data_IF_642872699008
#
_entry.id   IF_642872699008
#
_cell.length_a   1.000
_cell.length_b   1.000
_cell.length_c   1.000
_cell.angle_alpha   90.00
_cell.angle_beta   90.00
_cell.angle_gamma   90.00
#
_symmetry.space_group_name_H-M   'P 1'
#
loop_
_entity.id
_entity.type
_entity.pdbx_description
1 polymer ?
#
# COMPACT_ATOMS: atom_id res chain seq x y z
N UNK A 1 31.70 -26.32 -40.70
CA UNK A 1 31.20 -24.87 -40.45
C UNK A 1 29.65 -24.55 -40.76
N UNK A 2 29.00 -24.44 -39.49
CA UNK A 2 27.26 -24.83 -39.61
C UNK A 2 26.75 -23.26 -39.16
N UNK A 3 26.12 -22.80 -40.05
CA UNK A 3 25.42 -21.64 -39.84
C UNK A 3 24.28 -21.75 -38.60
N UNK A 4 24.60 -20.92 -37.30
CA UNK A 4 23.41 -21.26 -36.23
C UNK A 4 22.28 -19.71 -36.78
N UNK A 5 21.50 -19.81 -37.62
CA UNK A 5 20.28 -18.54 -37.89
C UNK A 5 19.71 -19.10 -36.88
N UNK A 6 19.75 -17.77 -36.30
CA UNK A 6 18.72 -17.68 -34.86
C UNK A 6 17.48 -17.21 -35.72
N UNK A 7 16.29 -18.29 -35.63
CA UNK A 7 15.10 -17.78 -35.23
C UNK A 7 14.56 -17.03 -34.05
N UNK A 8 14.51 -15.32 -34.30
CA UNK A 8 14.12 -14.45 -33.54
C UNK A 8 12.66 -14.36 -33.61
N UNK A 9 11.88 -14.74 -32.27
CA UNK A 9 10.35 -15.34 -32.94
C UNK A 9 9.58 -13.86 -33.13
N UNK A 10 9.24 -13.98 -34.41
CA UNK A 10 7.94 -12.60 -34.61
C UNK A 10 6.63 -12.62 -34.14
N UNK A 11 6.57 -12.04 -32.63
CA UNK A 11 5.14 -11.69 -32.35
C UNK A 11 4.74 -10.88 -33.57
N UNK A 12 3.72 -11.63 -33.97
CA UNK A 12 2.75 -10.44 -34.71
C UNK A 12 1.53 -10.11 -34.09
N UNK A 13 2.08 -8.73 -33.04
CA UNK A 13 1.60 -7.73 -32.68
C UNK A 13 0.91 -6.68 -34.26
N UNK A 14 -0.15 -7.05 -34.47
CA UNK A 14 -0.67 -5.95 -35.56
C UNK A 14 -1.18 -4.79 -34.65
N UNK A 15 0.11 -3.81 -34.68
CA UNK A 15 0.47 -2.55 -33.83
C UNK A 15 0.05 -1.92 -34.79
N UNK A 16 -0.76 -0.59 -34.66
CA UNK A 16 -1.05 0.90 -35.33
C UNK A 16 0.09 1.45 -35.50
N UNK A 17 1.59 1.48 -36.29
CA UNK A 17 1.99 2.14 -36.38
C UNK A 17 2.45 4.21 -36.16
N UNK A 18 1.60 4.20 -37.87
CA UNK A 18 0.88 5.74 -38.32
C UNK A 18 0.03 6.10 -36.78
N UNK A 19 -0.65 5.34 -35.68
CA UNK A 19 -1.37 6.07 -35.12
C UNK A 19 -0.12 5.92 -33.48
N UNK A 20 0.79 4.78 -33.49
CA UNK A 20 1.66 5.15 -32.65
C UNK A 20 2.64 6.78 -32.75
N UNK A 21 2.87 6.58 -34.31
CA UNK A 21 3.52 8.16 -34.68
C UNK A 21 3.10 9.21 -34.30
N UNK A 22 1.17 9.19 -34.64
CA UNK A 22 0.15 10.39 -33.98
C UNK A 22 0.25 10.56 -32.71
N UNK A 23 0.10 9.72 -31.67
CA UNK A 23 0.28 9.82 -30.56
C UNK A 23 1.96 10.36 -29.88
N UNK A 24 2.76 9.79 -30.03
CA UNK A 24 4.09 9.99 -30.05
C UNK A 24 4.15 11.20 -30.43
N UNK A 25 3.52 12.22 -31.36
CA UNK A 25 3.19 13.85 -31.48
C UNK A 25 2.87 14.14 -30.55
N UNK A 26 1.46 13.89 -30.56
CA UNK A 26 0.57 14.27 -29.70
C UNK A 26 0.79 14.77 -28.28
N UNK A 27 1.66 13.77 -27.89
CA UNK A 27 2.50 13.81 -26.49
C UNK A 27 3.56 14.76 -26.01
N UNK A 28 4.04 14.68 -26.94
CA UNK A 28 5.54 16.32 -27.41
C UNK A 28 5.10 17.24 -27.60
N UNK A 29 3.47 17.36 -27.89
CA UNK A 29 3.16 18.73 -28.57
C UNK A 29 3.73 19.24 -30.16
N UNK A 30 4.12 18.12 -30.66
CA UNK A 30 4.66 17.92 -32.09
C UNK A 30 3.63 18.02 -33.64
N UNK A 31 3.89 18.71 -34.45
CA UNK A 31 3.07 18.97 -35.59
C UNK A 31 3.20 18.30 -36.48
N UNK A 32 4.85 18.23 -37.01
CA UNK A 32 5.13 17.30 -37.72
C UNK A 32 6.06 16.61 -37.96
N UNK A 33 5.87 15.81 -38.66
CA UNK A 33 6.92 14.60 -38.80
C UNK A 33 8.44 14.61 -39.04
N UNK A 34 9.10 15.84 -38.78
CA UNK A 34 10.34 16.15 -39.06
C UNK A 34 10.82 16.54 -37.43
N UNK A 35 10.09 17.52 -37.10
CA UNK A 35 10.10 17.79 -35.71
C UNK A 35 10.22 16.33 -34.76
N UNK A 36 9.19 15.21 -34.97
CA UNK A 36 9.50 13.83 -34.38
C UNK A 36 11.00 13.26 -34.61
N UNK A 37 11.42 13.19 -36.03
CA UNK A 37 12.30 12.58 -36.00
C UNK A 37 13.50 13.24 -35.58
N UNK A 38 13.60 14.56 -35.74
CA UNK A 38 15.03 15.51 -34.94
C UNK A 38 14.80 14.60 -33.30
N UNK A 39 13.31 14.85 -32.52
CA UNK A 39 13.95 14.22 -31.24
C UNK A 39 14.16 13.21 -30.59
N UNK A 40 13.82 12.14 -32.03
CA UNK A 40 14.63 10.52 -31.64
C UNK A 40 15.33 10.63 -32.66
N UNK A 41 16.46 11.58 -32.94
CA UNK A 41 17.87 11.30 -33.60
C UNK A 41 17.48 10.76 -34.54
N UNK A 42 16.88 10.71 -35.54
CA UNK A 42 16.26 10.24 -36.97
C UNK A 42 16.08 10.50 -38.39
N UNK A 43 16.24 10.02 -39.13
CA UNK A 43 16.07 11.07 -40.60
C UNK A 43 14.38 10.85 -40.89
N UNK A 44 14.29 12.00 -41.03
CA UNK A 44 12.73 12.36 -41.73
C UNK A 44 12.04 11.23 -42.37
N UNK A 45 12.81 10.51 -43.49
CA UNK A 45 12.41 9.92 -44.14
C UNK A 45 12.33 8.34 -43.47
N UNK A 46 12.92 8.09 -42.41
CA UNK A 46 12.62 7.09 -41.31
C UNK A 46 11.66 7.27 -40.68
N UNK A 47 11.08 7.92 -40.45
CA UNK A 47 9.63 8.05 -39.63
C UNK A 47 8.62 7.53 -40.78
N UNK A 48 8.79 8.39 -41.76
CA UNK A 48 8.06 7.99 -42.97
C UNK A 48 7.57 6.70 -43.14
N UNK A 49 9.44 6.21 -43.31
CA UNK A 49 9.56 4.14 -43.81
C UNK A 49 8.44 3.24 -42.58
N UNK A 50 8.76 4.12 -41.43
CA UNK A 50 7.89 3.19 -40.41
C UNK A 50 6.10 3.33 -40.63
N UNK A 51 5.86 4.30 -41.24
CA UNK A 51 4.36 4.16 -41.05
C UNK A 51 4.15 3.77 -42.38
N UNK A 52 4.73 3.85 -43.63
CA UNK A 52 4.15 2.80 -44.89
C UNK A 52 4.89 1.65 -44.79
N UNK A 53 5.41 1.10 -43.74
CA UNK A 53 6.06 -0.30 -43.68
C UNK A 53 5.42 -0.94 -42.46
N UNK A 54 4.51 0.06 -41.54
CA UNK A 54 4.23 -0.66 -40.19
C UNK A 54 4.83 -1.40 -39.18
N UNK A 55 6.11 -0.46 -39.50
CA UNK A 55 7.29 -1.38 -38.63
C UNK A 55 7.95 -0.15 -38.13
N UNK A 56 8.53 0.24 -36.43
CA UNK A 56 8.97 0.95 -35.94
C UNK A 56 9.85 0.35 -35.14
N UNK A 57 11.06 1.03 -34.74
CA UNK A 57 12.54 0.83 -33.84
C UNK A 57 11.48 0.98 -32.11
N UNK A 58 10.77 -0.01 -31.70
CA UNK A 58 10.00 0.14 -30.27
C UNK A 58 11.31 0.99 -29.28
N UNK A 59 12.49 0.37 -29.68
CA UNK A 59 13.13 0.03 -28.36
C UNK A 59 14.18 1.74 -28.26
N UNK A 60 13.98 2.65 -29.23
CA UNK A 60 14.47 3.94 -29.47
C UNK A 60 13.56 4.59 -29.48
N UNK A 61 11.92 4.46 -29.43
CA UNK A 61 10.58 5.23 -29.14
C UNK A 61 10.46 5.20 -27.73
N UNK A 62 10.56 4.45 -27.10
CA UNK A 62 11.18 3.61 -26.03
C UNK A 62 11.73 4.62 -24.82
N UNK A 63 13.44 4.34 -25.39
CA UNK A 63 14.18 5.14 -24.44
C UNK A 63 14.21 6.54 -24.43
N UNK A 64 13.35 7.07 -25.67
CA UNK A 64 13.40 8.70 -25.52
C UNK A 64 11.77 9.10 -25.14
N UNK A 65 10.74 8.11 -25.27
CA UNK A 65 9.43 8.59 -24.59
C UNK A 65 8.94 8.08 -23.24
N UNK A 66 9.85 7.21 -22.98
CA UNK A 66 9.49 6.40 -21.28
C UNK A 66 9.15 6.83 -20.48
N UNK A 67 10.00 7.53 -20.31
CA UNK A 67 9.63 8.62 -18.71
C UNK A 67 8.70 9.68 -19.01
N UNK A 68 8.31 10.16 -20.44
CA UNK A 68 7.04 11.40 -20.56
C UNK A 68 6.10 10.93 -20.64
N UNK A 69 5.43 9.62 -21.59
CA UNK A 69 4.45 9.03 -21.80
C UNK A 69 3.94 7.57 -21.45
N UNK A 70 2.67 7.29 -20.96
CA UNK A 70 2.09 6.04 -20.58
C UNK A 70 2.46 5.27 -22.12
N UNK A 71 2.56 3.75 -21.77
CA UNK A 71 2.93 2.90 -22.36
C UNK A 71 1.56 2.27 -23.05
N UNK A 72 1.06 2.03 -22.38
CA UNK A 72 -0.54 2.00 -22.86
C UNK A 72 -1.05 2.74 -23.88
N UNK A 73 -1.01 3.98 -23.48
CA UNK A 73 -1.60 5.18 -24.29
C UNK A 73 -0.91 4.99 -25.50
N UNK A 74 0.45 5.18 -25.31
CA UNK A 74 1.33 5.11 -26.81
C UNK A 74 1.38 3.93 -27.74
N UNK A 75 0.97 2.99 -27.31
CA UNK A 75 1.02 1.59 -28.13
C UNK A 75 -0.41 1.42 -28.70
N UNK A 76 -1.56 1.56 -27.45
CA UNK A 76 -2.59 1.01 -27.51
C UNK A 76 -4.25 2.22 -27.88
N UNK A 77 -3.42 3.21 -27.77
CA UNK A 77 -4.32 4.44 -27.29
C UNK A 77 -5.04 4.57 -26.38
N UNK A 78 -4.99 3.52 -25.27
CA UNK A 78 -5.90 3.29 -23.94
C UNK A 78 -5.57 4.02 -23.16
N UNK A 79 -6.11 4.53 -22.07
CA UNK A 79 -5.38 5.59 -20.81
C UNK A 79 -5.08 6.94 -21.02
N UNK A 80 -4.23 7.57 -20.51
CA UNK A 80 -4.04 9.24 -20.18
C UNK A 80 -2.53 8.99 -21.00
N UNK A 81 -2.15 10.54 -22.08
CA UNK A 81 -1.57 10.89 -22.39
C UNK A 81 -0.13 10.74 -21.70
N UNK A 82 -0.17 11.46 -20.74
CA UNK A 82 0.78 11.43 -19.90
C UNK A 82 1.09 10.34 -18.81
N UNK A 83 2.26 9.92 -18.80
CA UNK A 83 2.82 9.23 -17.84
C UNK A 83 2.29 9.86 -16.14
N UNK A 84 1.26 9.90 -15.75
CA UNK A 84 1.09 9.64 -14.43
C UNK A 84 2.42 8.97 -13.43
N UNK A 85 3.32 9.85 -13.39
CA UNK A 85 4.40 9.54 -12.19
C UNK A 85 3.46 9.67 -11.20
N UNK A 86 3.35 8.52 -10.36
CA UNK A 86 3.41 8.15 -8.80
C UNK A 86 4.03 8.51 -8.27
N UNK A 87 5.23 9.34 -8.75
CA UNK A 87 5.96 9.87 -7.40
C UNK A 87 6.26 11.22 -7.71
N UNK A 88 5.23 12.16 -7.28
CA UNK A 88 4.54 13.43 -6.44
C UNK A 88 5.79 13.71 -5.53
N UNK A 89 7.15 14.29 -5.84
CA UNK A 89 8.20 14.41 -4.63
C UNK A 89 7.48 15.15 -3.33
N UNK A 90 6.52 16.04 -3.85
CA UNK A 90 5.45 16.31 -2.91
C UNK A 90 5.15 15.80 -1.50
N UNK A 91 4.61 14.24 -2.15
CA UNK A 91 3.98 13.82 -0.99
C UNK A 91 4.53 12.86 -0.30
N UNK A 92 6.43 12.77 -0.65
CA UNK A 92 7.34 11.99 0.17
C UNK A 92 6.91 12.38 1.52
N UNK A 93 6.44 14.06 1.79
CA UNK A 93 6.28 14.52 3.31
C UNK A 93 5.46 14.29 4.41
N UNK A 94 4.95 13.27 3.49
CA UNK A 94 3.47 12.73 4.23
C UNK A 94 3.53 11.39 4.63
N UNK A 95 4.83 10.67 4.60
CA UNK A 95 4.82 9.48 5.23
C UNK A 95 3.60 8.45 4.74
N UNK A 96 3.16 8.27 3.32
CA UNK A 96 2.56 7.42 2.74
C UNK A 96 2.81 6.21 2.69
N UNK A 97 2.85 4.88 2.94
CA UNK A 97 3.51 3.75 2.46
C UNK A 97 2.35 3.09 1.72
N UNK A 98 2.97 3.07 0.21
CA UNK A 98 1.62 2.00 -0.97
C UNK A 98 2.09 1.04 -1.35
N UNK A 99 1.58 -0.10 -0.84
CA UNK A 99 1.76 -1.21 -1.28
C UNK A 99 0.97 -1.65 -2.23
N UNK A 100 1.46 -1.75 -3.18
CA UNK A 100 1.21 -2.03 -5.00
C UNK A 100 1.24 -3.68 -5.02
N UNK A 101 -0.40 -3.90 -5.13
CA UNK A 101 -1.01 -5.24 -5.54
C UNK A 101 -1.02 -5.09 -7.00
N UNK A 102 -0.98 -5.83 -7.99
CA UNK A 102 -1.52 -5.76 -9.41
C UNK A 102 -2.17 -6.74 -9.36
N UNK A 103 -3.77 -6.44 -9.31
CA UNK A 103 -4.84 -7.64 -10.04
C UNK A 103 -4.21 -8.31 -10.91
N UNK A 104 -4.73 -9.64 -11.06
CA UNK A 104 -4.89 -10.10 -12.12
C UNK A 104 -6.03 -10.16 -13.11
N UNK A 105 -7.15 -9.56 -11.99
CA UNK A 105 -8.27 -9.07 -12.77
C UNK A 105 -9.07 -7.95 -12.66
N UNK A 106 -9.82 -7.48 -13.22
CA UNK A 106 -9.98 -5.75 -13.54
C UNK A 106 -11.03 -5.53 -12.56
N UNK A 107 -11.49 -5.90 -11.64
CA UNK A 107 -12.23 -5.57 -10.88
C UNK A 107 -11.79 -4.86 -9.57
N UNK A 108 -12.46 -3.22 -9.53
CA UNK A 108 -12.29 -2.14 -8.85
C UNK A 108 -12.00 -2.77 -7.65
N UNK A 109 -10.36 -2.16 -7.53
CA UNK A 109 -9.64 -2.42 -6.27
C UNK A 109 -10.36 -1.31 -4.91
N UNK A 110 -10.71 -1.74 -3.28
CA UNK A 110 -11.17 -1.31 -2.62
C UNK A 110 -10.23 -0.47 -2.17
N UNK A 111 -9.97 0.69 -2.47
CA UNK A 111 -8.76 1.34 -1.97
C UNK A 111 -9.02 2.12 -1.02
N UNK A 112 -9.77 1.48 -0.03
CA UNK A 112 -9.61 2.12 1.48
C UNK A 112 -7.61 2.28 1.86
N UNK A 113 -7.95 3.83 3.03
CA UNK A 113 -6.62 3.82 3.17
C UNK A 113 -6.93 3.73 4.61
N UNK A 114 -6.38 3.43 5.68
CA UNK A 114 -5.94 3.48 7.54
C UNK A 114 -5.00 4.22 7.47
N UNK A 115 -5.44 5.19 7.97
CA UNK A 115 -4.59 6.08 8.95
C UNK A 115 -3.70 5.72 10.07
N UNK A 116 -2.52 5.22 10.27
CA UNK A 116 -1.29 5.13 11.11
C UNK A 116 -1.14 6.09 12.13
N UNK A 117 -1.36 5.96 13.55
CA UNK A 117 -0.99 6.82 14.47
C UNK A 117 -0.07 6.60 15.23
N UNK A 118 0.62 7.60 15.76
CA UNK A 118 1.39 8.13 17.19
C UNK A 118 0.61 7.19 18.35
N UNK A 119 0.44 6.35 18.99
CA UNK A 119 -0.19 5.73 19.96
C UNK A 119 1.13 6.57 21.55
N UNK A 120 2.51 6.64 21.17
CA UNK A 120 3.43 6.68 21.62
C UNK A 120 3.38 8.33 22.75
N UNK A 121 3.22 8.84 21.47
CA UNK A 121 2.44 10.38 21.13
C UNK A 121 0.98 10.91 21.93
N UNK A 122 0.25 9.85 22.03
CA UNK A 122 -0.76 10.19 22.53
C UNK A 122 -0.67 10.14 24.51
N UNK A 123 -1.52 9.97 24.97
CA UNK A 123 -1.00 9.76 26.38
C UNK A 123 -1.79 8.34 27.03
N UNK A 124 -2.75 8.36 25.86
CA UNK A 124 -3.41 6.88 25.93
C UNK A 124 -4.29 7.02 25.21
N UNK A 125 -4.99 5.41 24.90
CA UNK A 125 -5.89 4.58 23.76
C UNK A 125 -7.20 5.93 24.29
N UNK A 126 -7.43 6.13 24.87
CA UNK A 126 -8.61 6.89 24.58
C UNK A 126 -8.32 8.20 24.16
N UNK A 127 -7.66 8.70 24.45
CA UNK A 127 -7.04 10.42 24.15
C UNK A 127 -7.00 10.05 22.45
N UNK A 128 -6.45 9.08 22.36
CA UNK A 128 -5.73 8.73 20.87
C UNK A 128 -7.43 8.65 20.14
N UNK A 129 -8.07 7.74 20.56
CA UNK A 129 -9.25 7.71 20.00
C UNK A 129 -9.89 9.07 19.91
N UNK A 130 -10.13 9.67 20.54
CA UNK A 130 -11.02 11.32 20.45
C UNK A 130 -10.41 12.17 19.93
N UNK A 131 -8.86 12.44 20.22
CA UNK A 131 -8.20 13.35 19.16
C UNK A 131 -7.59 12.62 17.87
N UNK A 132 -7.82 11.61 17.31
CA UNK A 132 -6.95 11.04 15.76
C UNK A 132 -6.12 11.69 14.98
N UNK A 133 -6.70 13.07 14.80
CA UNK A 133 -6.06 14.10 13.92
C UNK A 133 -4.68 14.36 14.19
N UNK A 134 -4.41 14.48 15.51
CA UNK A 134 -3.41 14.99 16.39
C UNK A 134 -2.25 14.31 16.33
N UNK A 135 -2.53 12.75 16.21
CA UNK A 135 -1.35 11.31 16.37
C UNK A 135 -1.48 10.92 15.11
N UNK A 136 -1.93 11.37 13.97
CA UNK A 136 -1.67 10.99 12.29
C UNK A 136 -0.45 11.09 11.96
N UNK A 137 0.39 9.71 11.45
CA UNK A 137 1.66 9.62 11.27
C UNK A 137 1.99 9.28 9.73
N UNK A 138 0.86 9.34 9.21
CA UNK A 138 0.57 8.67 7.66
C UNK A 138 -0.46 8.06 7.40
N UNK A 139 -1.07 7.55 6.14
CA UNK A 139 -2.03 6.07 5.51
C UNK A 139 -1.35 5.00 5.42
N UNK A 140 -2.12 4.11 5.44
CA UNK A 140 -1.67 2.64 4.33
C UNK A 140 -2.36 2.16 4.12
N UNK A 141 -2.20 1.52 2.67
CA UNK A 141 -3.10 1.24 1.89
C UNK A 141 -2.68 -0.13 1.29
N UNK A 142 -3.85 -1.01 1.72
CA UNK A 142 -3.99 -1.90 1.29
C UNK A 142 -5.17 -3.02 0.64
N UNK A 143 -4.67 -3.28 -0.58
CA UNK A 143 -6.20 -4.04 -1.08
C UNK A 143 -6.81 -4.83 -0.78
N UNK A 144 -8.39 -4.81 -0.69
CA UNK A 144 -9.09 -5.73 0.40
C UNK A 144 -9.12 -5.66 1.80
N UNK A 145 -8.39 -4.44 2.23
CA UNK A 145 -8.11 -4.81 4.03
C UNK A 145 -9.64 -4.63 4.47
N UNK A 146 -10.08 -5.11 5.44
CA UNK A 146 -10.95 -5.05 6.18
C UNK A 146 -11.17 -3.56 6.99
N UNK A 147 -12.53 -3.01 6.99
CA UNK A 147 -12.80 -1.88 7.99
C UNK A 147 -11.74 -1.92 8.89
N UNK A 148 -11.18 -0.43 9.46
CA UNK A 148 -10.70 -0.30 10.33
C UNK A 148 -10.61 0.93 10.74
N UNK A 149 -10.47 1.43 11.78
CA UNK A 149 -10.73 2.77 12.70
C UNK A 149 -8.95 3.55 12.61
N UNK A 150 -8.23 2.86 12.20
CA UNK A 150 -6.85 3.54 12.67
C UNK A 150 -5.92 2.33 13.00
N UNK A 151 -4.54 2.37 12.59
CA UNK A 151 -3.21 1.30 12.43
C UNK A 151 -2.49 2.07 13.68
N UNK A 152 -1.37 1.38 14.24
CA UNK A 152 -0.77 1.84 15.35
C UNK A 152 0.37 0.15 15.57
N UNK A 153 1.60 0.86 15.91
CA UNK A 153 2.45 0.19 15.82
C UNK A 153 2.26 -0.84 16.99
N UNK A 154 2.96 -1.78 16.99
CA UNK A 154 3.07 -2.65 18.13
C UNK A 154 3.84 -2.43 19.30
N UNK A 155 4.58 -2.35 20.65
CA UNK A 155 5.57 -2.09 21.15
C UNK A 155 5.40 -3.22 22.00
N UNK A 156 6.58 -3.67 22.89
CA UNK A 156 6.54 -4.73 23.57
C UNK A 156 6.58 -6.17 22.83
N UNK A 157 7.06 -7.33 23.56
CA UNK A 157 7.28 -8.76 22.86
C UNK A 157 6.24 -9.50 23.90
N UNK A 158 5.28 -9.41 24.47
CA UNK A 158 3.72 -9.85 25.20
C UNK A 158 3.23 -10.89 24.07
N UNK A 159 3.03 -10.60 23.05
CA UNK A 159 2.74 -11.18 21.53
C UNK A 159 3.93 -12.10 20.84
N UNK A 160 5.17 -12.41 20.99
CA UNK A 160 5.95 -12.85 20.28
C UNK A 160 5.83 -14.39 20.16
N UNK A 161 5.66 -14.89 19.10
CA UNK A 161 6.76 -14.38 17.83
C UNK A 161 5.38 -14.14 16.74
N UNK A 162 4.05 -13.68 17.41
CA UNK A 162 2.81 -14.01 16.23
C UNK A 162 2.65 -12.31 16.30
N UNK A 163 3.50 -11.28 17.11
CA UNK A 163 3.75 -9.53 16.85
C UNK A 163 5.21 -9.72 17.13
N UNK A 164 5.65 -8.66 16.41
CA UNK A 164 6.80 -7.81 17.13
C UNK A 164 6.74 -6.44 17.60
N UNK A 165 7.63 -6.06 18.09
CA UNK A 165 7.79 -4.84 18.12
C UNK A 165 8.00 -3.83 17.36
N UNK A 166 7.70 -3.49 16.82
CA UNK A 166 7.98 -2.93 15.20
C UNK A 166 6.67 -3.15 14.22
N UNK A 167 6.15 -4.35 14.33
CA UNK A 167 4.92 -4.94 13.30
C UNK A 167 3.94 -3.18 13.71
N UNK A 168 2.84 -3.65 12.89
CA UNK A 168 1.94 -2.69 12.41
C UNK A 168 0.54 -2.83 13.32
N UNK A 169 -0.48 -2.62 13.46
CA UNK A 169 -1.87 -3.69 13.97
C UNK A 169 -2.86 -2.73 13.41
N UNK A 170 -3.43 -2.77 12.03
CA UNK A 170 -4.84 -2.30 11.99
C UNK A 170 -5.71 -2.79 13.30
N UNK A 171 -7.09 -1.63 14.06
CA UNK A 171 -7.51 -2.22 14.96
C UNK A 171 -9.10 -1.50 14.16
N UNK A 172 -10.29 -2.15 14.92
CA UNK A 172 -11.47 -1.55 14.96
C UNK A 172 -12.23 -1.20 16.33
N UNK A 173 -12.09 -0.08 16.78
CA UNK A 173 -12.97 0.08 18.23
C UNK A 173 -14.04 -0.52 18.63
N UNK A 174 -14.04 -0.94 19.93
CA UNK A 174 -15.75 -1.36 19.94
C UNK A 174 -16.22 0.06 21.62
N UNK A 175 -17.45 -0.20 20.84
CA UNK A 175 -17.68 0.54 21.89
C UNK A 175 -18.70 0.46 23.25
N UNK A 176 -18.53 -1.04 23.22
CA UNK A 176 -19.63 -1.82 24.27
C UNK A 176 -18.70 -3.01 24.29
N UNK A 177 -18.06 -3.87 25.93
CA UNK A 177 -17.42 -4.72 26.31
C UNK A 177 -18.50 -5.95 26.10
N UNK A 178 -20.20 -5.58 25.66
CA UNK A 178 -20.91 -7.23 25.38
C UNK A 178 -20.35 -7.62 23.58
N UNK A 179 -19.95 -6.37 23.21
CA UNK A 179 -19.11 -7.05 21.89
C UNK A 179 -17.99 -7.45 21.53
N UNK A 180 -17.05 -7.95 22.76
CA UNK A 180 -16.16 -8.58 22.74
C UNK A 180 -15.98 -10.36 22.22
N UNK A 181 -15.32 -10.24 21.62
CA UNK A 181 -15.47 -11.51 20.72
C UNK A 181 -13.92 -12.79 21.71
N UNK A 182 -14.26 -13.32 22.56
CA UNK A 182 -13.49 -13.78 22.98
C UNK A 182 -12.59 -14.44 22.24
N UNK A 183 -11.20 -14.93 22.88
CA UNK A 183 -10.29 -15.75 21.64
C UNK A 183 -9.61 -15.23 21.00
N UNK A 184 -10.04 -13.75 20.58
CA UNK A 184 -9.39 -12.74 19.42
C UNK A 184 -8.30 -12.07 20.38
N UNK A 185 -7.56 -11.30 19.27
CA UNK A 185 -6.33 -10.09 19.76
C UNK A 185 -7.41 -8.90 19.86
N UNK A 186 -7.04 -8.22 20.83
CA UNK A 186 -7.07 -6.81 21.01
C UNK A 186 -6.12 -5.72 21.64
N UNK A 187 -6.01 -4.51 21.36
CA UNK A 187 -5.24 -3.46 21.47
C UNK A 187 -6.18 -2.80 22.68
N UNK A 188 -5.75 -3.02 24.34
CA UNK A 188 -6.26 -2.51 25.05
C UNK A 188 -5.66 -1.33 25.90
N UNK A 189 -6.22 -0.60 26.65
CA UNK A 189 -5.80 0.40 27.60
C UNK A 189 -6.67 -0.04 29.18
N UNK A 190 -6.00 0.15 30.69
CA UNK A 190 -6.66 -0.37 31.34
C UNK A 190 -5.58 0.11 32.37
N UNK A 191 -6.68 0.78 33.39
CA UNK A 191 -5.66 0.96 34.88
C UNK A 191 -5.39 0.07 35.64
N UNK A 192 -4.12 -0.07 36.55
CA UNK A 192 -4.16 -0.92 37.67
C UNK A 192 -3.08 -0.28 38.85
N UNK A 193 -3.78 0.22 39.77
CA UNK A 193 -3.29 0.97 40.52
C UNK A 193 -2.87 2.42 40.79
N UNK A 194 -3.67 3.12 39.88
CA UNK A 194 -3.75 4.16 38.78
C UNK A 194 -2.35 4.78 37.71
N UNK A 195 -2.19 3.85 37.39
CA UNK A 195 -1.22 3.97 36.62
C UNK A 195 -2.05 3.32 35.39
N UNK A 196 -1.76 3.75 34.05
CA UNK A 196 -2.44 3.38 32.82
C UNK A 196 -1.72 2.55 31.58
N UNK A 197 -1.85 1.24 31.75
CA UNK A 197 -1.17 -0.10 30.94
C UNK A 197 -1.65 0.03 29.39
N UNK A 198 -1.14 -0.26 28.83
CA UNK A 198 -1.50 -0.15 27.00
C UNK A 198 -0.71 -1.42 26.55
N UNK A 199 -1.35 -2.30 25.77
CA UNK A 199 -1.05 -3.52 25.78
C UNK A 199 -2.18 -4.40 24.89
N UNK A 200 -1.39 -5.53 23.69
CA UNK A 200 -1.74 -6.21 22.84
C UNK A 200 -1.65 -7.24 23.28
N UNK A 201 -2.86 -7.86 23.72
CA UNK A 201 -3.85 -9.37 24.22
C UNK A 201 -4.65 -10.18 23.66
N UNK A 202 -4.61 -11.41 23.49
CA UNK A 202 -5.61 -12.15 23.68
C UNK A 202 -7.17 -11.94 24.67
N UNK A 203 -8.03 -11.08 24.46
CA UNK A 203 -9.22 -11.40 25.25
C UNK A 203 -10.11 -12.49 25.35
N UNK A 204 -9.63 -13.02 26.83
CA UNK A 204 -10.64 -14.73 26.73
C UNK A 204 -11.88 -14.57 28.02
N UNK A 205 -12.50 -15.16 28.50
CA UNK A 205 -13.59 -15.17 29.37
C UNK A 205 -12.75 -15.08 30.39
N UNK A 206 -13.10 -14.88 31.55
CA UNK A 206 -12.34 -14.57 33.02
C UNK A 206 -13.48 -15.59 33.65
N UNK A 207 -12.97 -16.50 34.54
CA UNK A 207 -13.61 -16.96 35.84
C UNK A 207 -14.17 -16.27 36.73
N UNK A 208 -13.28 -15.16 37.36
CA UNK A 208 -14.17 -13.95 38.16
C UNK A 208 -15.26 -13.16 37.04
N UNK A 209 -16.14 -12.81 38.12
CA UNK A 209 -17.28 -12.09 37.23
C UNK A 209 -16.65 -11.02 37.06
N UNK A 210 -17.16 -9.37 36.08
CA UNK A 210 -17.11 -8.43 35.78
C UNK A 210 -15.96 -8.14 35.19
N UNK A 211 -14.63 -9.50 35.03
CA UNK A 211 -13.57 -9.61 34.49
C UNK A 211 -13.47 -9.86 33.08
N UNK A 212 -12.57 -9.82 32.61
CA UNK A 212 -11.99 -9.82 30.99
C UNK A 212 -10.47 -10.54 31.26
N UNK A 213 -10.28 -12.13 30.89
CA UNK A 213 -8.58 -12.72 30.97
C UNK A 213 -8.11 -11.87 30.19
N UNK A 214 -7.10 -11.18 29.91
CA UNK A 214 -5.72 -10.62 29.37
C UNK A 214 -4.92 -11.81 28.64
N UNK A 215 -4.62 -12.46 27.70
CA UNK A 215 -3.28 -13.35 28.29
C UNK A 215 -2.61 -13.01 26.65
N UNK A 216 -1.37 -13.27 27.02
CA UNK A 216 -0.11 -12.90 26.03
C UNK A 216 0.14 -14.50 25.50
N UNK A 217 0.44 -14.58 24.03
CA UNK A 217 0.76 -15.16 23.38
C UNK A 217 2.21 -15.93 23.87
N UNK A 218 3.48 -14.98 24.27
CA UNK A 218 4.70 -15.01 25.25
C UNK A 218 4.40 -15.89 25.99
N UNK A 219 4.89 -16.63 26.53
CA UNK A 219 4.50 -17.72 27.85
C UNK A 219 5.76 -17.13 29.24
N UNK A 220 6.32 -16.03 28.37
CA UNK A 220 6.98 -15.23 29.75
C UNK A 220 6.01 -14.62 30.51
N UNK A 221 4.73 -14.13 30.12
CA UNK A 221 4.09 -12.86 30.28
C UNK A 221 2.67 -14.16 30.83
N UNK A 222 2.54 -13.93 32.16
CA UNK A 222 1.37 -14.30 33.06
C UNK A 222 0.29 -13.95 32.63
N UNK A 223 -0.83 -14.81 32.40
CA UNK A 223 -2.32 -14.16 32.19
C UNK A 223 -2.35 -13.29 33.29
N UNK A 224 -3.83 -12.35 33.07
CA UNK A 224 -4.40 -11.28 34.19
C UNK A 224 -5.78 -11.03 34.10
N UNK A 225 -6.27 -11.35 35.15
CA UNK A 225 -7.95 -10.74 34.97
C UNK A 225 -7.63 -9.43 35.37
N UNK A 226 -8.36 -8.45 34.59
CA UNK A 226 -8.87 -7.55 34.65
C UNK A 226 -10.52 -7.10 34.57
N UNK A 227 -11.12 -6.02 35.65
CA UNK A 227 -12.04 -6.21 35.56
C UNK A 227 -12.53 -5.05 34.52
N UNK A 228 -13.68 -4.86 33.99
CA UNK A 228 -14.18 -4.17 32.87
C UNK A 228 -14.16 -2.73 33.26
N UNK A 229 -14.41 -2.45 34.83
CA UNK A 229 -14.59 -1.14 35.43
C UNK A 229 -13.24 -0.66 34.87
N UNK A 230 -12.17 -0.88 35.18
CA UNK A 230 -10.62 -0.76 35.34
C UNK A 230 -10.16 -0.62 33.95
N UNK A 231 -10.85 -1.06 32.34
CA UNK A 231 -10.44 -0.55 31.01
C UNK A 231 -10.96 0.23 30.83
N UNK A 232 -10.28 1.29 30.42
CA UNK A 232 -10.40 2.83 29.67
C UNK A 232 -10.59 3.03 28.09
N UNK A 233 -10.12 1.71 27.35
CA UNK A 233 -10.76 1.74 25.85
C UNK A 233 -10.13 0.12 25.57
N UNK A 234 -10.81 -0.27 24.10
CA UNK A 234 -10.47 -1.59 23.80
C UNK A 234 -10.89 -1.61 22.20
N UNK A 235 -9.96 -2.40 21.42
CA UNK A 235 -9.94 -1.97 20.28
C UNK A 235 -9.87 -3.81 19.86
N UNK A 236 -10.40 -4.50 18.89
CA UNK A 236 -10.13 -5.30 18.03
C UNK A 236 -9.02 -5.44 16.97
N UNK A 237 -7.61 -6.10 16.98
CA UNK A 237 -7.21 -6.36 16.03
C UNK A 237 -7.60 -6.91 14.29
N UNK A 238 -7.56 -6.02 13.59
CA UNK A 238 -8.16 -6.97 12.15
C UNK A 238 -7.30 -7.33 11.58
N UNK A 239 -5.63 -6.65 11.52
CA UNK A 239 -4.50 -7.29 10.37
C UNK A 239 -3.61 -7.05 11.00
N UNK A 240 -2.06 -7.30 11.10
CA UNK A 240 -0.73 -7.16 11.20
C UNK A 240 0.00 -6.91 10.09
N UNK A 241 0.97 -5.83 9.84
CA UNK A 241 1.82 -5.49 9.44
C UNK A 241 2.93 -6.27 9.87
N UNK A 242 3.96 -6.51 9.43
CA UNK A 242 5.23 -7.24 9.68
C UNK A 242 6.20 -6.47 8.70
N UNK A 243 7.54 -5.67 8.82
CA UNK A 243 8.40 -5.19 8.20
C UNK A 243 9.72 -6.33 8.10
N UNK A 244 9.89 -6.26 7.46
CA UNK A 244 11.75 -7.01 7.76
C UNK A 244 11.89 -6.05 6.70
N UNK A 245 13.67 -5.33 7.69
CA UNK A 245 14.63 -4.72 6.85
C UNK A 245 15.93 -5.92 6.85
N UNK A 246 16.24 -5.79 5.59
CA UNK A 246 17.33 -6.72 5.39
C UNK A 246 18.53 -5.15 5.30
N UNK A 247 19.87 -5.40 5.93
CA UNK A 247 20.65 -4.55 5.91
C UNK A 247 21.90 -5.23 4.69
#
# INVERSE_FOLDING_TARGET
TTLFRSNANKMDTNLDVPGIIKRAKQALNLKRDSELAEFLGVSRATVTNWAARNSIDFRLLLDKLGNTVDYNWLLLGKGNPKHQSRFCESELAQGEVQIIHNPKTAEPVDDRSVTLYDITAAANLKTLFTNKHQYALGKIRIPNISACDGAVYVNGDSMYPILKSGDIIGYKEINSFENVIYGEIYLVSFMIDGDEYLAVKYANRSEKEGCIKLVSYNTHHEPMDIPFAAINAMAIVKFSIRRHMMM
#
